data_IF_419488587241
#
_entry.id   IF_419488587241
#
_cell.length_a   1.000
_cell.length_b   1.000
_cell.length_c   1.000
_cell.angle_alpha   90.00
_cell.angle_beta   90.00
_cell.angle_gamma   90.00
#
_symmetry.space_group_name_H-M   'P 1'
#
loop_
_entity.id
_entity.type
_entity.pdbx_description
1 polymer ?
#
# COMPACT_ATOMS: atom_id res chain seq x y z
N UNK A 1 5.52 7.38 -0.17
CA UNK A 1 4.16 6.43 -0.49
C UNK A 1 3.56 6.45 -1.95
N UNK A 2 3.42 7.53 -2.38
CA UNK A 2 3.34 7.98 -3.97
C UNK A 2 4.48 8.08 -4.50
N UNK A 3 5.80 8.67 -4.70
CA UNK A 3 7.31 8.45 -4.70
C UNK A 3 7.40 6.72 -5.08
N UNK A 4 6.78 6.05 -4.49
CA UNK A 4 7.19 4.40 -4.53
C UNK A 4 6.28 3.85 -5.54
N UNK A 5 5.29 4.29 -5.91
CA UNK A 5 4.24 3.77 -6.45
C UNK A 5 4.11 4.21 -8.14
N UNK A 6 5.05 5.69 -7.69
CA UNK A 6 5.22 6.32 -9.38
C UNK A 6 6.61 5.51 -10.20
N UNK A 7 7.31 4.95 -9.05
CA UNK A 7 8.61 4.84 -9.72
C UNK A 7 8.37 2.81 -10.16
N UNK A 8 7.91 2.04 -8.99
CA UNK A 8 7.12 0.96 -9.63
C UNK A 8 5.89 0.26 -10.00
N UNK A 9 5.11 1.00 -10.34
CA UNK A 9 4.09 1.03 -10.78
C UNK A 9 2.96 0.43 -9.97
N UNK A 10 3.71 -0.97 -9.45
CA UNK A 10 2.89 -1.41 -7.97
C UNK A 10 3.34 -1.90 -6.82
N UNK A 11 2.80 -1.88 -5.76
CA UNK A 11 3.49 -2.56 -4.46
C UNK A 11 2.38 -2.95 -3.85
N UNK A 12 3.29 -3.88 -3.04
CA UNK A 12 2.40 -5.04 -1.81
C UNK A 12 2.41 -3.81 -0.72
N UNK A 13 1.35 -4.13 0.50
CA UNK A 13 1.08 -3.46 1.68
C UNK A 13 2.66 -3.52 2.45
N UNK A 14 3.11 -4.92 2.50
CA UNK A 14 4.47 -4.94 2.93
C UNK A 14 5.33 -3.81 2.66
N UNK A 15 5.61 -4.26 1.19
CA UNK A 15 6.56 -3.19 0.89
C UNK A 15 6.31 -1.35 1.31
N UNK A 16 4.47 -0.82 0.89
CA UNK A 16 4.70 0.00 1.23
C UNK A 16 5.03 0.01 2.91
N UNK A 17 4.14 -0.92 3.93
CA UNK A 17 4.97 -0.78 5.40
C UNK A 17 6.13 -0.23 5.89
N UNK A 18 7.09 -0.83 5.26
CA UNK A 18 8.55 -0.90 5.20
C UNK A 18 9.40 0.09 4.82
N UNK A 19 8.60 1.09 3.68
CA UNK A 19 9.12 2.52 3.50
C UNK A 19 8.52 3.46 4.08
N UNK A 20 7.28 3.19 4.37
CA UNK A 20 7.01 4.12 5.88
C UNK A 20 7.76 3.84 7.14
N UNK A 21 8.34 2.58 7.31
CA UNK A 21 8.52 2.81 8.71
C UNK A 21 10.08 3.03 8.80
N UNK A 22 10.57 3.06 7.78
CA UNK A 22 11.91 3.18 7.90
C UNK A 22 11.80 4.99 7.54
N UNK A 23 11.18 5.45 7.16
CA UNK A 23 10.66 7.30 7.10
C UNK A 23 10.27 7.66 8.08
N UNK A 24 10.04 7.24 9.33
CA UNK A 24 8.74 7.60 10.30
C UNK A 24 9.34 7.84 11.51
N UNK A 25 9.28 8.32 12.26
CA UNK A 25 9.73 7.29 13.46
C UNK A 25 8.46 7.38 14.34
N UNK A 26 7.78 7.89 14.31
CA UNK A 26 6.33 7.05 15.18
C UNK A 26 5.62 6.02 13.79
N UNK A 27 5.74 4.77 13.45
CA UNK A 27 5.60 4.02 12.82
C UNK A 27 4.26 3.56 12.67
N UNK A 28 3.58 3.28 11.95
CA UNK A 28 2.41 2.54 11.35
C UNK A 28 2.01 1.17 11.44
N UNK A 29 1.18 0.61 11.98
CA UNK A 29 0.89 -1.11 11.45
C UNK A 29 0.75 -1.58 10.51
N UNK A 30 0.44 -2.75 10.15
CA UNK A 30 -0.14 -3.40 8.83
C UNK A 30 -1.14 -2.92 8.55
N UNK A 31 -2.06 -3.05 9.44
CA UNK A 31 -3.57 -2.93 9.57
C UNK A 31 -3.55 -1.62 8.90
N UNK A 32 -3.20 -0.82 9.98
CA UNK A 32 -3.48 0.81 9.35
C UNK A 32 -3.14 1.17 8.08
N UNK A 33 -1.90 0.53 7.66
CA UNK A 33 -1.41 0.50 6.39
C UNK A 33 -2.68 0.76 5.16
N UNK A 34 -2.96 -0.73 5.58
CA UNK A 34 -4.03 -1.43 4.49
C UNK A 34 -5.75 -0.51 4.88
N UNK A 35 -5.99 -0.17 5.79
CA UNK A 35 -6.83 0.80 5.79
C UNK A 35 -7.00 2.24 5.47
N UNK A 36 -5.51 2.83 5.31
CA UNK A 36 -5.52 4.20 4.60
C UNK A 36 -5.50 4.12 3.13
N UNK A 37 -4.52 2.95 2.56
CA UNK A 37 -4.33 2.27 1.42
C UNK A 37 -5.87 2.49 0.79
N UNK A 38 -7.09 1.92 1.30
CA UNK A 38 -8.34 1.13 0.81
C UNK A 38 -9.30 2.42 1.17
N UNK A 39 -9.14 3.17 1.93
CA UNK A 39 -9.81 4.46 1.78
C UNK A 39 -9.38 5.76 1.01
N UNK A 40 -8.36 5.52 1.04
CA UNK A 40 -7.70 7.00 -0.17
C UNK A 40 -7.90 7.03 -1.65
N UNK A 41 -8.67 7.34 -2.59
CA UNK A 41 -8.50 7.49 -3.81
C UNK A 41 -7.67 7.67 -4.78
N UNK A 42 -6.68 7.90 -4.28
CA UNK A 42 -5.20 8.02 -5.56
C UNK A 42 -4.91 6.54 -5.09
N UNK A 43 -5.59 5.94 -4.49
CA UNK A 43 -4.63 4.33 -4.77
C UNK A 43 -5.96 3.19 -4.97
N UNK A 44 -5.31 2.47 -5.60
CA UNK A 44 -6.40 0.96 -6.19
C UNK A 44 -5.78 -0.06 -5.87
N UNK A 45 -6.03 -0.91 -5.42
CA UNK A 45 -6.38 -2.42 -5.51
C UNK A 45 -6.16 -2.91 -6.06
N UNK A 46 -5.35 -3.32 -7.07
CA UNK A 46 -5.28 -4.26 -8.53
C UNK A 46 -4.86 -5.80 -7.96
N UNK A 47 -4.73 -6.49 -6.75
CA UNK A 47 -4.53 -8.17 -6.54
C UNK A 47 -4.48 -7.82 -5.40
N UNK A 48 -3.83 -9.27 -4.57
CA UNK A 48 -3.10 -10.09 -3.79
C UNK A 48 -1.63 -10.49 -3.94
N UNK A 49 -1.03 -10.37 -2.93
CA UNK A 49 0.49 -11.67 -3.49
C UNK A 49 0.03 -12.92 -2.13
N UNK A 50 0.39 -13.94 -2.35
CA UNK A 50 1.10 -14.59 -1.10
C UNK A 50 2.74 -14.50 -0.75
N UNK A 51 2.62 -15.02 0.54
CA UNK A 51 4.32 -14.63 0.97
C UNK A 51 3.78 -16.15 2.31
N UNK A 52 5.68 -15.78 2.43
CA UNK A 52 5.75 -17.28 3.68
C UNK A 52 5.67 -16.02 4.59
N UNK A 53 5.88 -16.78 5.67
CA UNK A 53 6.25 -15.79 7.16
C UNK A 53 6.47 -16.70 8.03
N UNK A 54 7.98 -17.51 8.52
CA UNK A 54 7.91 -18.17 9.89
C UNK A 54 6.96 -19.64 9.52
N UNK A 55 7.19 -20.24 7.75
CA UNK A 55 6.76 -21.61 7.86
C UNK A 55 4.60 -21.41 7.42
N UNK A 56 4.12 -20.22 8.09
CA UNK A 56 2.91 -19.75 7.85
C UNK A 56 2.61 -18.56 6.39
N UNK A 57 1.22 -19.68 5.74
CA UNK A 57 1.28 -18.70 4.49
C UNK A 57 0.18 -17.09 4.65
N UNK A 58 0.77 -16.19 4.41
CA UNK A 58 0.42 -14.73 4.24
C UNK A 58 -0.26 -14.21 2.88
N UNK A 59 -1.42 -13.66 2.75
CA UNK A 59 -1.97 -12.69 1.46
C UNK A 59 -1.82 -11.03 1.85
N UNK A 60 -1.50 -10.80 1.05
CA UNK A 60 -1.33 -9.23 1.29
C UNK A 60 -1.83 -8.39 -0.28
N UNK A 61 -2.68 -7.42 0.18
CA UNK A 61 -2.86 -6.49 -0.61
C UNK A 61 -1.93 -6.18 -1.71
N UNK A 62 -2.31 -6.17 -2.82
CA UNK A 62 -1.25 -5.05 -4.03
C UNK A 62 -2.11 -3.76 -4.57
N UNK A 63 -1.19 -2.80 -4.50
CA UNK A 63 -1.74 -1.14 -5.09
C UNK A 63 -1.13 -0.98 -5.87
N UNK A 64 -1.91 -0.21 -6.55
CA UNK A 64 -1.40 1.16 -7.80
C UNK A 64 -1.83 2.43 -7.24
N UNK A 65 -1.48 3.26 -8.09
CA UNK A 65 -2.19 4.97 -7.94
C UNK A 65 -3.07 4.40 -8.67
N UNK A 66 -4.42 4.81 -8.64
CA UNK A 66 -5.32 5.42 -9.47
C UNK A 66 -5.67 6.19 -10.76
N UNK A 67 -6.15 5.53 -11.61
CA UNK A 67 -6.11 5.93 -13.16
C UNK A 67 -7.41 7.09 -13.13
N UNK A 68 -8.12 7.66 -11.99
CA UNK A 68 -9.26 8.05 -12.19
C UNK A 68 -8.67 9.40 -11.67
N UNK A 69 -9.53 10.39 -12.32
CA UNK A 69 -9.21 11.71 -12.27
C UNK A 69 -9.35 12.30 -11.08
N UNK A 70 -8.78 13.12 -10.10
CA UNK A 70 -9.24 13.44 -9.12
C UNK A 70 -9.51 14.58 -8.92
N UNK A 71 -10.93 14.15 -9.19
CA UNK A 71 -12.02 15.47 -8.75
C UNK A 71 -12.03 16.14 -7.88
N UNK A 72 -11.55 17.85 -7.63
CA UNK A 72 -11.89 18.39 -6.49
C UNK A 72 -12.81 18.16 -5.82
N UNK A 73 -13.33 17.65 -4.37
CA UNK A 73 -14.38 17.62 -3.53
C UNK A 73 -14.93 19.21 -3.57
N UNK A 74 -16.05 19.81 -4.46
CA UNK A 74 -17.28 20.66 -4.30
C UNK A 74 -17.40 21.15 -3.58
#
# INVERSE_FOLDING_TARGET
>A
MLVLLEEKGTVNTVEVFDHLNERFRWGATMNQVGNILAKDRRFTKVGHQRGRFRGSVYTVCVWSLSTEPLIPAV
#
